data_IF_037044090637
#
_entry.id   IF_037044090637
#
_cell.length_a   1.000
_cell.length_b   1.000
_cell.length_c   1.000
_cell.angle_alpha   90.00
_cell.angle_beta   90.00
_cell.angle_gamma   90.00
#
_symmetry.space_group_name_H-M   'P 1'
#
loop_
_entity.id
_entity.type
_entity.pdbx_description
1 polymer ?
#
# COMPACT_ATOMS: atom_id res chain seq x y z
N UNK A 1 -34.75 -4.16 -49.00
CA UNK A 1 -36.04 -3.93 -48.92
C UNK A 1 -35.46 -3.57 -47.07
N UNK A 2 -35.80 -2.66 -46.20
CA UNK A 2 -35.82 -2.30 -44.89
C UNK A 2 -36.11 -2.92 -44.00
N UNK A 3 -36.77 -2.66 -42.98
CA UNK A 3 -35.70 -2.43 -41.86
C UNK A 3 -36.26 -2.91 -40.06
N UNK A 4 -34.84 -2.60 -39.19
CA UNK A 4 -35.07 -2.61 -37.80
C UNK A 4 -34.32 -3.39 -36.85
N UNK A 5 -32.98 -3.25 -36.16
CA UNK A 5 -32.94 -2.32 -34.89
C UNK A 5 -33.39 -2.97 -33.88
N UNK A 6 -32.35 -2.58 -32.82
CA UNK A 6 -33.07 -3.19 -31.52
C UNK A 6 -31.56 -3.02 -30.95
N UNK A 7 -31.88 -1.62 -30.19
CA UNK A 7 -31.71 -1.39 -28.43
C UNK A 7 -30.37 -1.74 -28.14
N UNK A 8 -29.72 -0.01 -28.15
CA UNK A 8 -28.71 0.02 -27.16
C UNK A 8 -29.23 0.70 -25.85
N UNK A 9 -29.31 -0.04 -24.33
CA UNK A 9 -29.57 0.58 -23.19
C UNK A 9 -28.30 1.79 -23.03
N UNK A 10 -29.05 2.81 -23.04
CA UNK A 10 -27.88 4.12 -22.14
C UNK A 10 -29.16 4.50 -20.82
N UNK A 11 -28.09 4.42 -19.98
CA UNK A 11 -28.71 4.45 -18.68
C UNK A 11 -28.22 6.02 -18.29
N UNK A 12 -29.11 7.06 -17.62
CA UNK A 12 -28.77 8.37 -17.79
C UNK A 12 -28.08 8.60 -15.96
N UNK A 13 -27.11 9.35 -16.17
CA UNK A 13 -27.19 10.28 -14.77
C UNK A 13 -28.23 11.03 -14.23
N UNK A 14 -29.00 11.16 -13.05
CA UNK A 14 -29.17 12.08 -12.42
C UNK A 14 -28.03 12.68 -11.50
N UNK A 15 -28.09 14.28 -12.03
CA UNK A 15 -27.71 14.75 -10.87
C UNK A 15 -28.15 15.47 -10.23
N UNK A 16 -28.50 16.05 -9.33
CA UNK A 16 -29.21 16.42 -8.27
C UNK A 16 -28.26 17.99 -8.06
N UNK A 17 -28.73 19.43 -8.28
CA UNK A 17 -28.34 20.44 -7.70
C UNK A 17 -29.30 21.33 -7.04
N UNK A 18 -28.99 21.95 -5.74
CA UNK A 18 -29.91 22.08 -4.44
C UNK A 18 -30.98 23.31 -4.76
N UNK A 19 -32.27 23.00 -4.02
CA UNK A 19 -33.24 24.19 -4.25
C UNK A 19 -32.80 25.02 -3.22
N UNK A 20 -32.77 26.52 -3.81
CA UNK A 20 -32.65 27.75 -2.77
C UNK A 20 -34.07 28.33 -2.87
N UNK A 21 -34.65 28.23 -1.73
CA UNK A 21 -35.61 28.97 -1.84
C UNK A 21 -35.79 30.43 -0.49
N UNK A 22 -35.63 31.41 -1.18
CA UNK A 22 -35.99 33.03 -0.39
C UNK A 22 -37.10 33.51 -0.36
N UNK A 23 -37.57 34.07 0.53
CA UNK A 23 -38.57 35.60 1.26
C UNK A 23 -39.70 35.23 0.77
N UNK A 24 -40.34 35.57 2.09
CA UNK A 24 -41.44 36.59 2.02
C UNK A 24 -41.66 37.13 3.28
N UNK A 25 -41.41 38.40 3.01
CA UNK A 25 -41.50 39.45 4.77
C UNK A 25 -43.07 39.72 4.71
N UNK A 26 -43.95 39.90 5.67
CA UNK A 26 -45.07 40.64 6.12
C UNK A 26 -44.85 41.47 6.97
N UNK A 27 -44.46 42.88 7.04
CA UNK A 27 -45.53 43.78 8.13
C UNK A 27 -46.30 44.19 8.79
N UNK A 28 -46.55 44.09 9.95
CA UNK A 28 -48.02 44.76 10.14
C UNK A 28 -47.33 45.89 11.91
N UNK A 29 -47.12 46.93 11.56
CA UNK A 29 -47.03 47.60 12.88
C UNK A 29 -48.41 47.90 13.79
N UNK A 30 -48.19 47.95 14.95
CA UNK A 30 -49.09 48.65 15.47
C UNK A 30 -48.38 49.52 17.12
N UNK A 31 -48.90 50.49 17.25
CA UNK A 31 -48.15 51.76 18.26
C UNK A 31 -48.41 51.06 19.73
N UNK A 32 -47.70 51.52 20.21
CA UNK A 32 -47.42 52.09 21.89
C UNK A 32 -48.33 52.71 22.84
N UNK A 33 -48.77 52.81 23.79
CA UNK A 33 -48.41 52.97 25.02
C UNK A 33 -48.88 52.48 26.32
N UNK A 34 -48.37 52.89 27.44
CA UNK A 34 -48.16 52.91 28.61
C UNK A 34 -48.84 52.01 30.01
N UNK A 35 -48.09 50.97 30.76
CA UNK A 35 -48.25 50.65 31.97
C UNK A 35 -47.29 50.29 32.25
N UNK A 36 -46.84 50.78 33.02
CA UNK A 36 -45.54 50.92 34.33
C UNK A 36 -45.55 49.22 35.49
N UNK A 37 -43.90 48.65 35.06
CA UNK A 37 -44.13 47.39 35.47
C UNK A 37 -42.62 47.49 36.22
N UNK A 38 -42.48 46.88 37.63
CA UNK A 38 -41.43 47.34 38.38
C UNK A 38 -39.83 46.72 37.31
N UNK A 39 -38.98 47.07 38.54
CA UNK A 39 -37.47 46.94 38.52
C UNK A 39 -36.77 45.84 38.53
N UNK A 40 -36.08 45.31 37.88
CA UNK A 40 -34.98 44.34 37.90
C UNK A 40 -35.06 43.27 39.02
N UNK A 41 -34.99 41.89 38.72
CA UNK A 41 -33.74 41.00 38.97
C UNK A 41 -33.28 40.72 37.22
N UNK A 42 -32.13 40.59 37.48
CA UNK A 42 -31.55 39.98 36.48
C UNK A 42 -31.68 38.73 36.14
N UNK A 43 -31.98 37.90 34.78
CA UNK A 43 -32.09 35.89 34.86
C UNK A 43 -30.43 36.27 34.42
N UNK A 44 -29.78 35.40 35.24
CA UNK A 44 -28.60 34.56 34.71
C UNK A 44 -29.24 34.10 33.30
N UNK A 45 -28.09 34.57 32.52
CA UNK A 45 -28.61 33.89 30.89
C UNK A 45 -28.08 32.01 31.09
N UNK A 46 -29.29 31.56 30.72
CA UNK A 46 -29.61 30.06 30.57
C UNK A 46 -28.76 29.71 29.29
N UNK A 47 -27.01 29.22 29.99
CA UNK A 47 -26.81 27.89 29.53
C UNK A 47 -27.48 27.62 28.00
N UNK A 48 -27.10 27.21 26.21
CA UNK A 48 -27.76 26.29 25.83
C UNK A 48 -27.25 25.33 26.17
N UNK A 49 -28.26 24.36 26.89
CA UNK A 49 -27.82 23.17 26.39
C UNK A 49 -28.11 22.44 25.30
N UNK A 50 -27.00 22.20 24.75
CA UNK A 50 -26.49 21.67 23.50
C UNK A 50 -26.23 20.26 23.94
N UNK A 51 -26.80 19.54 24.57
CA UNK A 51 -26.91 17.81 24.83
C UNK A 51 -27.38 17.61 23.08
N UNK A 52 -26.45 18.34 21.90
CA UNK A 52 -26.84 17.53 21.00
C UNK A 52 -26.71 15.49 21.06
N UNK A 53 -27.74 15.21 21.32
CA UNK A 53 -27.44 13.21 21.23
C UNK A 53 -26.90 13.04 19.92
N UNK A 54 -25.74 12.62 19.81
CA UNK A 54 -25.50 12.21 18.99
C UNK A 54 -25.84 10.91 18.93
N UNK A 55 -26.95 10.74 17.96
CA UNK A 55 -27.17 9.77 18.14
C UNK A 55 -25.39 8.87 17.02
N UNK A 56 -25.17 7.98 17.84
CA UNK A 56 -23.98 6.92 16.91
C UNK A 56 -24.91 6.63 15.73
N UNK A 57 -24.48 6.80 14.21
CA UNK A 57 -24.56 6.33 13.57
C UNK A 57 -24.75 4.44 13.31
N UNK A 58 -25.60 3.72 13.97
CA UNK A 58 -25.36 2.27 13.73
C UNK A 58 -24.74 1.59 13.27
N UNK A 59 -23.47 1.59 14.19
CA UNK A 59 -21.95 0.45 13.79
C UNK A 59 -22.29 -0.48 12.71
N UNK A 60 -22.18 -0.56 11.80
CA UNK A 60 -22.80 -1.60 10.49
C UNK A 60 -21.93 -2.72 11.46
N UNK A 61 -22.98 -3.60 11.69
CA UNK A 61 -22.62 -5.11 12.03
C UNK A 61 -22.74 -6.37 10.78
N UNK A 62 -21.45 -6.65 10.83
CA UNK A 62 -21.20 -7.62 9.57
C UNK A 62 -21.86 -9.03 9.91
N UNK A 63 -22.88 -9.66 8.75
CA UNK A 63 -23.61 -10.37 9.10
C UNK A 63 -22.98 -11.53 9.28
N UNK A 64 -21.45 -11.59 8.98
CA UNK A 64 -20.77 -13.24 8.94
C UNK A 64 -19.62 -12.71 9.78
N UNK A 65 -19.01 -13.72 10.45
CA UNK A 65 -17.62 -13.41 11.56
C UNK A 65 -16.87 -14.83 10.74
N UNK A 66 -15.39 -14.41 10.60
CA UNK A 66 -14.64 -15.59 9.52
C UNK A 66 -14.79 -16.78 11.00
N UNK A 67 -14.71 -17.03 11.75
CA UNK A 67 -15.17 -18.43 12.54
C UNK A 67 -16.33 -18.83 12.32
N UNK A 68 -17.46 -17.98 11.96
CA UNK A 68 -18.34 -18.66 11.49
C UNK A 68 -19.07 -19.49 9.83
N UNK A 69 -17.88 -18.49 9.30
CA UNK A 69 -17.86 -18.84 7.70
C UNK A 69 -16.60 -20.12 7.51
N UNK A 70 -15.63 -20.08 8.53
CA UNK A 70 -14.85 -21.75 8.68
C UNK A 70 -15.55 -22.75 8.83
N UNK A 71 -16.20 -22.47 10.05
CA UNK A 71 -17.27 -23.73 10.32
C UNK A 71 -18.13 -24.07 9.64
N UNK A 72 -19.02 -23.45 8.76
CA UNK A 72 -19.94 -23.45 7.91
C UNK A 72 -19.32 -23.95 6.72
N UNK A 73 -17.82 -23.40 6.32
CA UNK A 73 -17.20 -24.32 4.94
C UNK A 73 -16.97 -25.67 5.65
N UNK A 74 -16.26 -26.12 6.80
CA UNK A 74 -15.66 -27.81 7.19
C UNK A 74 -17.23 -28.36 7.53
N UNK A 75 -17.93 -27.97 7.96
CA UNK A 75 -19.59 -28.56 7.83
C UNK A 75 -20.03 -29.13 6.52
N UNK A 76 -19.89 -28.26 5.92
CA UNK A 76 -20.23 -28.18 4.64
C UNK A 76 -19.56 -29.79 3.92
N UNK A 77 -18.20 -29.53 3.91
CA UNK A 77 -17.04 -30.46 3.47
C UNK A 77 -17.19 -32.23 4.16
N UNK A 78 -17.52 -31.89 5.33
CA UNK A 78 -17.74 -32.99 5.87
C UNK A 78 -19.43 -33.94 5.70
N UNK A 79 -19.91 -33.21 5.68
CA UNK A 79 -21.40 -33.38 4.59
C UNK A 79 -21.08 -34.09 3.60
N UNK A 80 -20.64 -33.23 2.40
CA UNK A 80 -19.84 -34.18 1.00
C UNK A 80 -19.43 -35.51 1.43
N UNK A 81 -18.30 -35.44 2.35
CA UNK A 81 -17.46 -36.92 2.11
C UNK A 81 -18.34 -38.10 2.78
N UNK A 82 -19.11 -37.35 3.73
CA UNK A 82 -20.42 -38.26 4.18
C UNK A 82 -21.46 -38.95 3.78
N UNK A 83 -21.95 -38.43 2.54
CA UNK A 83 -22.43 -38.32 1.61
C UNK A 83 -22.72 -38.68 0.18
N UNK A 84 -20.95 -38.65 0.33
CA UNK A 84 -20.50 -38.66 -1.57
C UNK A 84 -20.72 -37.99 -2.67
N UNK A 85 -20.56 -36.72 -1.90
CA UNK A 85 -21.15 -35.63 -2.89
C UNK A 85 -20.27 -34.42 -2.72
N UNK A 86 -20.01 -33.87 -4.03
CA UNK A 86 -19.54 -32.77 -4.07
C UNK A 86 -19.51 -31.57 -3.67
N UNK A 87 -19.07 -30.06 -2.98
CA UNK A 87 -19.38 -29.11 -2.56
C UNK A 87 -20.91 -28.69 -3.94
N UNK A 88 -20.35 -28.34 -5.22
CA UNK A 88 -21.05 -28.58 -6.02
C UNK A 88 -22.26 -28.54 -5.69
N UNK A 89 -23.01 -29.86 -5.88
CA UNK A 89 -23.96 -30.45 -6.32
C UNK A 89 -24.65 -30.98 -5.10
N UNK A 90 -24.39 -29.91 -3.72
CA UNK A 90 -24.98 -29.61 -2.95
C UNK A 90 -26.21 -29.01 -3.07
N UNK A 91 -27.59 -29.64 -2.49
CA UNK A 91 -28.86 -28.86 -2.68
C UNK A 91 -29.45 -28.18 -1.54
N UNK A 92 -30.29 -27.24 -1.71
CA UNK A 92 -31.08 -26.37 -0.44
C UNK A 92 -31.58 -28.03 0.44
N UNK A 93 -31.66 -29.17 0.32
CA UNK A 93 -32.17 -30.12 1.26
C UNK A 93 -31.13 -30.60 2.00
N UNK A 94 -29.68 -30.14 1.40
CA UNK A 94 -28.59 -30.58 2.08
C UNK A 94 -28.19 -29.59 2.79
N UNK A 95 -28.83 -28.57 2.67
CA UNK A 95 -28.40 -27.37 3.31
C UNK A 95 -29.62 -27.16 4.54
N UNK A 96 -30.53 -27.92 4.45
CA UNK A 96 -31.08 -28.03 5.68
C UNK A 96 -30.77 -28.42 6.93
N UNK A 97 -30.00 -29.76 6.67
CA UNK A 97 -29.18 -30.69 7.67
C UNK A 97 -27.60 -29.76 8.02
N UNK A 98 -27.27 -28.95 7.54
CA UNK A 98 -26.16 -28.32 7.61
C UNK A 98 -26.39 -27.14 8.67
N UNK A 99 -27.54 -26.69 7.93
CA UNK A 99 -27.83 -25.73 9.29
C UNK A 99 -28.03 -25.79 10.83
N UNK A 100 -28.58 -26.97 11.11
CA UNK A 100 -28.98 -27.75 12.21
C UNK A 100 -27.89 -26.98 13.43
N UNK A 101 -26.59 -27.22 12.67
CA UNK A 101 -25.62 -26.94 13.81
C UNK A 101 -24.93 -25.56 13.48
N UNK A 102 -25.76 -24.55 13.13
CA UNK A 102 -25.30 -23.00 12.74
C UNK A 102 -26.19 -22.14 13.57
N UNK A 103 -25.81 -20.99 13.69
CA UNK A 103 -26.93 -19.77 14.18
C UNK A 103 -27.72 -19.11 12.95
N UNK A 104 -27.36 -20.07 11.83
CA UNK A 104 -27.99 -19.24 10.54
C UNK A 104 -29.31 -19.86 9.94
N UNK A 105 -29.92 -19.14 8.87
CA UNK A 105 -31.16 -20.40 8.15
C UNK A 105 -30.37 -20.70 6.66
N UNK A 106 -30.62 -22.06 6.74
CA UNK A 106 -30.11 -23.16 5.17
C UNK A 106 -30.09 -21.96 4.09
N UNK A 107 -30.74 -21.06 3.80
CA UNK A 107 -30.15 -19.73 2.33
C UNK A 107 -29.57 -19.40 2.90
N UNK A 108 -29.08 -18.86 3.84
CA UNK A 108 -27.71 -18.15 4.45
C UNK A 108 -26.69 -18.34 3.91
N UNK A 109 -26.87 -20.00 4.42
CA UNK A 109 -25.78 -20.83 4.55
C UNK A 109 -25.72 -21.34 3.17
N UNK A 110 -26.32 -21.38 2.14
CA UNK A 110 -26.04 -21.75 1.01
C UNK A 110 -25.70 -20.84 -0.09
N UNK A 111 -26.38 -19.81 -0.05
CA UNK A 111 -25.87 -18.18 -0.46
C UNK A 111 -24.39 -18.18 -0.25
N UNK A 112 -23.96 -18.43 1.36
CA UNK A 112 -22.22 -18.31 1.70
C UNK A 112 -21.54 -19.37 1.01
N UNK A 113 -21.68 -20.26 0.79
CA UNK A 113 -21.41 -21.95 0.40
C UNK A 113 -21.07 -20.96 -1.28
N UNK A 114 -22.18 -20.85 -1.87
CA UNK A 114 -21.95 -20.59 -3.12
C UNK A 114 -20.93 -19.31 -3.44
N UNK A 115 -21.19 -18.31 -2.53
CA UNK A 115 -20.29 -17.17 -3.26
C UNK A 115 -18.99 -17.52 -2.79
N UNK A 116 -18.55 -18.31 -1.47
CA UNK A 116 -17.37 -19.04 -1.02
C UNK A 116 -16.68 -20.07 -2.52
N UNK A 117 -17.48 -20.65 -2.93
CA UNK A 117 -17.05 -21.24 -4.37
C UNK A 117 -16.94 -20.44 -5.39
N UNK A 118 -17.37 -19.81 -6.07
CA UNK A 118 -17.88 -18.32 -7.12
C UNK A 118 -16.86 -17.55 -7.34
N UNK A 119 -16.82 -16.77 -6.07
CA UNK A 119 -15.47 -15.76 -5.90
C UNK A 119 -14.23 -16.01 -5.31
N UNK A 120 -14.42 -17.56 -5.06
CA UNK A 120 -12.46 -18.08 -4.09
C UNK A 120 -12.10 -17.37 -3.53
N UNK A 121 -12.92 -16.22 -2.71
CA UNK A 121 -12.43 -15.59 -1.65
C UNK A 121 -13.20 -15.12 -1.01
N UNK A 122 -12.60 -15.68 0.76
CA UNK A 122 -12.99 -14.79 1.86
C UNK A 122 -12.32 -13.59 1.84
N UNK A 123 -12.97 -12.64 2.29
CA UNK A 123 -12.29 -11.02 3.01
C UNK A 123 -10.97 -11.47 3.65
N UNK A 124 -10.22 -11.38 3.04
CA UNK A 124 -8.98 -11.65 3.98
C UNK A 124 -8.51 -10.68 4.95
N UNK A 125 -8.12 -11.56 6.43
CA UNK A 125 -8.22 -10.89 7.13
C UNK A 125 -6.63 -9.62 7.07
N UNK A 126 -5.91 -9.93 8.64
CA UNK A 126 -4.40 -9.43 8.83
C UNK A 126 -3.99 -11.08 8.41
N UNK A 127 -2.48 -10.39 7.73
CA UNK A 127 -1.40 -11.50 7.88
C UNK A 127 -1.06 -11.98 9.26
N UNK A 128 -0.90 -13.20 9.15
CA UNK A 128 -0.62 -14.08 10.29
C UNK A 128 1.31 -14.86 10.04
N UNK A 129 1.47 -14.67 11.25
CA UNK A 129 2.75 -15.27 11.57
C UNK A 129 3.01 -16.63 10.63
N UNK A 130 2.19 -17.67 10.73
CA UNK A 130 1.95 -18.67 10.00
C UNK A 130 1.67 -18.66 8.68
N UNK A 131 0.93 -17.64 8.21
CA UNK A 131 0.73 -17.11 7.06
C UNK A 131 1.92 -17.00 6.07
N UNK A 132 2.74 -15.71 6.92
CA UNK A 132 4.23 -15.52 6.28
C UNK A 132 5.10 -15.76 6.08
N UNK A 133 5.35 -17.21 7.47
CA UNK A 133 6.48 -18.10 7.61
C UNK A 133 6.32 -19.48 6.53
N UNK A 134 5.33 -19.23 5.90
CA UNK A 134 4.53 -20.47 5.01
C UNK A 134 4.67 -19.83 3.32
N UNK A 135 4.89 -18.46 3.45
CA UNK A 135 4.94 -17.73 2.16
C UNK A 135 6.31 -17.32 2.02
N UNK A 136 7.38 -17.35 3.13
CA UNK A 136 8.64 -17.84 2.79
C UNK A 136 9.20 -18.49 2.23
N UNK A 137 8.87 -19.63 2.98
CA UNK A 137 9.43 -21.58 2.80
C UNK A 137 8.91 -21.68 1.49
N UNK A 138 7.75 -21.37 0.71
CA UNK A 138 7.01 -21.68 -0.44
C UNK A 138 7.74 -20.92 -1.66
N UNK A 139 8.75 -19.45 -1.14
CA UNK A 139 9.25 -19.07 -2.01
C UNK A 139 10.66 -19.17 -2.16
N UNK A 140 11.35 -20.11 -1.52
CA UNK A 140 12.37 -20.59 -0.79
C UNK A 140 12.91 -21.99 -2.34
N UNK A 141 11.47 -23.07 -2.05
CA UNK A 141 11.16 -24.18 -2.42
C UNK A 141 10.82 -23.92 -4.41
N UNK A 142 9.92 -23.30 -4.57
CA UNK A 142 9.26 -22.98 -6.27
C UNK A 142 9.63 -22.28 -7.27
N UNK A 143 9.63 -22.18 -8.07
CA UNK A 143 9.53 -21.29 -9.06
C UNK A 143 8.02 -20.58 -8.44
N UNK A 144 8.21 -18.89 -9.37
CA UNK A 144 6.96 -17.85 -8.51
C UNK A 144 5.97 -17.78 -9.74
N UNK A 145 5.17 -18.93 -9.48
CA UNK A 145 4.12 -18.90 -9.85
C UNK A 145 2.80 -18.54 -8.67
N UNK A 146 2.85 -16.73 -8.30
CA UNK A 146 1.83 -16.71 -7.28
C UNK A 146 0.35 -17.71 -7.09
N UNK A 147 -0.15 -18.01 -7.96
CA UNK A 147 -1.69 -18.43 -7.73
C UNK A 147 -0.98 -19.37 -7.55
N UNK A 148 0.31 -20.80 -7.80
CA UNK A 148 0.43 -22.24 -7.27
C UNK A 148 0.80 -21.94 -5.29
N UNK A 149 1.40 -20.78 -5.28
CA UNK A 149 1.92 -20.25 -3.93
C UNK A 149 0.17 -20.15 -3.38
N UNK A 150 -0.32 -19.26 -3.76
CA UNK A 150 -1.77 -18.98 -3.27
C UNK A 150 -2.86 -20.05 -2.60
N UNK A 151 -2.76 -20.91 -3.71
CA UNK A 151 -3.27 -22.39 -3.44
C UNK A 151 -2.77 -23.23 -2.15
N UNK A 152 -1.28 -23.36 -1.81
CA UNK A 152 -0.47 -24.28 -1.01
C UNK A 152 -1.64 -23.27 0.30
N UNK A 153 -0.96 -21.94 0.42
CA UNK A 153 -0.82 -21.29 1.27
C UNK A 153 -2.69 -21.41 1.93
N UNK A 154 -3.67 -21.48 1.44
CA UNK A 154 -4.72 -22.00 1.47
C UNK A 154 -5.20 -23.29 1.74
N UNK A 155 -4.47 -24.35 1.45
CA UNK A 155 -4.54 -25.89 1.49
C UNK A 155 -3.90 -25.86 2.90
N UNK A 156 -2.68 -25.22 3.26
CA UNK A 156 -1.90 -25.72 4.55
C UNK A 156 -2.46 -25.12 5.37
N UNK A 157 -3.27 -23.71 4.83
CA UNK A 157 -3.49 -22.74 6.89
C UNK A 157 -5.31 -22.75 6.74
N UNK A 158 -5.54 -22.50 5.56
CA UNK A 158 -6.91 -22.17 5.31
C UNK A 158 -7.88 -23.54 5.14
N UNK A 159 -7.57 -24.66 5.46
CA UNK A 159 -9.27 -25.88 5.14
C UNK A 159 -8.94 -25.65 3.61
N UNK A 160 -8.22 -25.25 2.57
CA UNK A 160 -8.52 -25.59 0.87
C UNK A 160 -9.20 -24.02 0.93
N UNK A 161 -10.36 -23.62 1.71
CA UNK A 161 -10.84 -22.74 1.97
C UNK A 161 -9.76 -21.24 1.12
N UNK A 162 -10.04 -21.09 0.06
CA UNK A 162 -9.77 -19.57 -0.86
C UNK A 162 -9.79 -18.18 -0.25
N UNK A 163 -8.84 -17.86 0.08
CA UNK A 163 -8.56 -16.68 1.17
C UNK A 163 -7.56 -16.10 0.91
N UNK A 164 -6.49 -16.21 0.46
CA UNK A 164 -5.71 -15.33 0.06
C UNK A 164 -5.69 -15.66 -1.80
N UNK A 165 -5.19 -14.87 -2.51
CA UNK A 165 -4.82 -14.64 -3.91
C UNK A 165 -3.84 -14.60 -4.05
N UNK A 166 -3.33 -15.32 -5.53
CA UNK A 166 -1.65 -14.93 -6.13
C UNK A 166 -0.93 -13.42 -5.64
N UNK A 167 -2.71 -12.71 -6.03
CA UNK A 167 -1.90 -10.92 -5.99
C UNK A 167 -1.74 -10.64 -4.74
N UNK A 168 -2.75 -10.96 -3.86
CA UNK A 168 -2.17 -10.24 -1.95
C UNK A 168 -1.17 -10.97 -1.89
N UNK A 169 -0.49 -12.72 -2.46
CA UNK A 169 0.60 -13.24 -1.89
C UNK A 169 2.11 -12.40 -2.42
N UNK A 170 1.88 -11.68 -3.18
CA UNK A 170 3.08 -11.05 -4.30
C UNK A 170 3.11 -9.84 -3.64
N UNK A 171 2.09 -9.00 -3.35
CA UNK A 171 2.10 -7.30 -2.68
C UNK A 171 2.41 -7.96 -0.94
N UNK A 172 2.30 -8.87 -0.55
CA UNK A 172 2.67 -9.61 0.86
C UNK A 172 4.02 -9.17 0.97
N UNK A 173 4.48 -10.40 -0.14
CA UNK A 173 6.34 -10.64 -0.46
C UNK A 173 6.62 -9.27 -0.78
N UNK A 174 6.71 -8.21 -1.77
CA UNK A 174 7.05 -7.23 -1.97
C UNK A 174 7.26 -6.01 -1.57
N UNK A 175 6.36 -6.27 -0.30
CA UNK A 175 5.85 -4.72 0.98
C UNK A 175 6.52 -5.39 2.02
N UNK A 176 6.72 -6.29 2.54
CA UNK A 176 6.71 -6.83 3.88
C UNK A 176 7.86 -8.37 4.26
N UNK A 177 8.04 -8.80 2.87
CA UNK A 177 8.19 -10.43 3.49
C UNK A 177 9.90 -10.19 2.54
N UNK A 178 10.05 -9.34 1.42
CA UNK A 178 10.82 -9.65 0.78
C UNK A 178 12.74 -8.85 1.84
N UNK A 179 13.38 -9.82 1.57
CA UNK A 179 14.90 -9.40 2.51
C UNK A 179 15.34 -8.17 1.58
N UNK A 180 14.79 -8.25 0.49
CA UNK A 180 16.09 -6.98 -0.32
C UNK A 180 15.34 -5.81 0.47
N UNK A 181 14.13 -5.63 1.08
CA UNK A 181 13.54 -4.41 1.51
C UNK A 181 14.61 -3.70 2.30
N UNK A 182 14.70 -2.40 2.29
CA UNK A 182 15.54 -1.45 3.00
C UNK A 182 14.27 -1.45 4.13
N UNK A 183 14.50 -1.45 5.53
CA UNK A 183 13.23 -1.07 6.71
C UNK A 183 13.71 0.05 7.95
N UNK A 184 15.02 0.49 7.33
CA UNK A 184 16.17 1.11 8.47
C UNK A 184 15.66 2.82 8.09
N UNK A 185 16.58 3.65 8.71
CA UNK A 185 16.13 4.70 8.11
C UNK A 185 16.51 5.34 6.88
N UNK A 186 15.82 6.23 6.29
CA UNK A 186 16.45 7.12 4.73
C UNK A 186 17.63 7.62 5.15
N UNK A 187 18.67 7.65 4.91
CA UNK A 187 20.40 8.35 4.01
C UNK A 187 20.06 9.78 3.53
N UNK A 188 21.03 10.26 4.05
CA UNK A 188 20.74 11.89 3.08
C UNK A 188 20.73 11.52 1.24
N UNK A 189 21.88 10.79 0.75
CA UNK A 189 22.07 9.78 -0.25
C UNK A 189 20.46 9.47 -1.09
N UNK A 190 19.94 8.62 -0.08
CA UNK A 190 18.92 8.11 -0.99
C UNK A 190 17.74 9.46 -0.61
N UNK A 191 17.53 10.29 0.19
CA UNK A 191 16.53 11.55 0.13
C UNK A 191 16.95 12.03 -1.38
N UNK A 192 18.30 12.50 -1.37
CA UNK A 192 18.59 13.45 -2.39
C UNK A 192 17.99 12.50 -3.84
N UNK A 193 18.99 11.39 -3.87
CA UNK A 193 17.98 10.70 -5.58
C UNK A 193 16.57 10.44 -5.43
N UNK A 194 16.02 10.33 -4.51
CA UNK A 194 14.36 10.38 -4.45
C UNK A 194 13.79 11.44 -5.21
N UNK A 195 14.26 12.64 -4.45
CA UNK A 195 13.69 13.76 -4.62
C UNK A 195 14.08 14.35 -6.25
N UNK A 196 15.65 13.98 -6.45
CA UNK A 196 15.81 14.25 -7.83
C UNK A 196 15.00 13.43 -8.96
N UNK A 197 14.77 12.01 -8.66
CA UNK A 197 13.29 11.76 -9.77
C UNK A 197 12.12 12.21 -9.40
N UNK A 198 11.87 12.38 -8.33
CA UNK A 198 10.76 12.97 -8.29
C UNK A 198 10.91 14.15 -8.82
N UNK A 199 11.58 15.14 -9.03
CA UNK A 199 11.57 16.04 -9.44
C UNK A 199 11.28 15.57 -11.57
N UNK A 200 12.45 14.73 -11.86
CA UNK A 200 12.35 14.50 -13.30
C UNK A 200 10.38 13.55 -13.46
N UNK A 201 10.31 12.95 -12.55
CA UNK A 201 9.39 11.90 -13.21
C UNK A 201 7.70 11.99 -12.30
N UNK A 202 7.87 13.27 -11.99
CA UNK A 202 6.76 13.58 -10.82
C UNK A 202 5.79 12.72 -9.83
N UNK A 203 4.70 12.35 -9.76
CA UNK A 203 4.43 11.10 -9.24
C UNK A 203 4.16 9.76 -9.66
N UNK A 204 5.08 9.32 -10.66
CA UNK A 204 5.44 8.16 -11.61
C UNK A 204 5.96 7.25 -10.16
N UNK A 205 5.46 6.62 -9.33
CA UNK A 205 5.90 6.10 -8.03
C UNK A 205 6.57 5.22 -8.19
N UNK A 206 5.99 3.71 -9.76
CA UNK A 206 6.58 2.53 -9.74
C UNK A 206 7.86 2.94 -11.10
N UNK A 207 7.93 4.19 -11.38
CA UNK A 207 9.11 4.48 -11.94
C UNK A 207 10.24 4.72 -11.04
N UNK A 208 10.04 5.76 -10.19
CA UNK A 208 10.98 5.98 -9.24
C UNK A 208 11.48 5.05 -8.64
N UNK A 209 10.40 3.58 -7.89
CA UNK A 209 10.80 2.89 -7.37
C UNK A 209 11.79 2.14 -7.67
N UNK A 210 12.02 2.08 -9.34
CA UNK A 210 12.91 1.70 -10.30
C UNK A 210 14.25 1.62 -9.91
N UNK A 211 14.26 3.18 -10.10
CA UNK A 211 15.57 3.66 -9.49
C UNK A 211 15.84 3.77 -8.04
N UNK A 212 15.27 3.03 -7.09
CA UNK A 212 15.61 2.62 -5.75
C UNK A 212 14.79 1.44 -5.03
N UNK A 213 15.64 0.65 -5.95
CA UNK A 213 14.89 -0.84 -5.62
C UNK A 213 14.94 -1.40 -4.34
N UNK A 214 16.10 -0.77 -3.07
CA UNK A 214 15.39 -1.53 -2.04
C UNK A 214 14.53 -0.55 -1.11
N UNK A 215 13.82 -0.03 -1.64
CA UNK A 215 12.55 0.82 -1.00
C UNK A 215 11.46 0.30 -1.56
N UNK A 216 10.49 -0.16 -1.38
CA UNK A 216 8.70 0.30 -2.02
C UNK A 216 8.42 1.14 -2.09
N UNK A 217 7.45 1.03 -3.32
CA UNK A 217 6.88 2.22 -4.19
C UNK A 217 5.88 3.20 -2.87
N UNK A 218 5.33 2.58 -2.02
CA UNK A 218 4.63 2.94 -0.66
C UNK A 218 5.65 3.97 0.36
N UNK A 219 6.94 3.28 0.44
CA UNK A 219 8.00 3.94 1.24
C UNK A 219 8.40 4.89 0.22
N UNK A 220 8.40 4.67 -0.53
CA UNK A 220 9.11 5.91 -1.46
C UNK A 220 7.80 7.24 -1.38
N UNK A 221 6.69 7.23 -1.13
CA UNK A 221 5.73 8.12 -1.68
C UNK A 221 5.33 8.64 0.27
N UNK A 222 5.52 7.93 0.82
CA UNK A 222 5.46 8.68 2.49
C UNK A 222 6.57 9.31 2.68
N UNK A 223 7.86 8.84 2.16
CA UNK A 223 8.90 9.89 2.14
C UNK A 223 8.85 11.30 1.81
N UNK A 224 8.54 10.93 0.46
CA UNK A 224 8.63 12.37 -0.28
C UNK A 224 7.63 13.31 0.48
N UNK A 225 6.09 12.36 0.86
CA UNK A 225 5.16 13.42 1.74
C UNK A 225 5.73 14.06 2.90
N UNK A 226 6.33 13.24 3.50
CA UNK A 226 7.22 13.54 5.00
C UNK A 226 8.41 14.54 5.07
N UNK A 227 9.31 14.47 3.60
CA UNK A 227 10.07 15.66 3.23
C UNK A 227 9.58 17.11 3.21
N UNK A 228 8.35 16.78 2.35
CA UNK A 228 7.47 17.97 1.83
C UNK A 228 6.89 18.71 3.26
N UNK A 229 5.89 17.92 3.81
CA UNK A 229 5.58 18.12 5.00
C UNK A 229 6.72 19.30 6.14
N UNK A 230 7.77 18.48 6.27
CA UNK A 230 9.03 19.08 7.33
C UNK A 230 9.16 20.37 6.96
N UNK A 231 9.85 20.36 5.22
CA UNK A 231 10.15 21.70 5.20
C UNK A 231 9.08 22.87 4.71
N UNK A 232 8.04 22.41 4.75
CA UNK A 232 6.33 23.34 4.86
C UNK A 232 6.28 23.81 5.95
N UNK A 233 6.56 23.18 7.21
CA UNK A 233 6.53 23.88 8.67
C UNK A 233 7.81 24.17 8.93
N UNK A 234 9.02 24.21 8.35
CA UNK A 234 10.16 24.96 8.17
C UNK A 234 10.02 26.28 7.67
N UNK A 235 9.25 26.80 6.57
CA UNK A 235 8.97 27.31 5.42
C UNK A 235 7.87 28.39 6.30
N UNK A 236 6.89 27.94 6.80
CA UNK A 236 6.23 28.70 7.53
C UNK A 236 6.68 29.98 8.11
N UNK A 237 7.78 30.78 8.32
CA UNK A 237 8.27 31.83 8.60
C UNK A 237 9.02 32.89 7.33
N UNK A 238 9.00 32.17 5.68
CA UNK A 238 9.02 33.40 5.04
C UNK A 238 8.82 32.96 3.06
N UNK A 239 7.86 33.62 2.48
CA UNK A 239 7.73 33.44 1.12
C UNK A 239 8.62 33.68 0.14
N UNK A 240 8.52 32.42 -0.53
CA UNK A 240 8.91 33.07 -2.09
C UNK A 240 8.54 31.51 -2.81
N UNK A 241 7.85 31.26 -4.26
CA UNK A 241 7.38 30.13 -4.98
C UNK A 241 8.74 29.59 -5.43
N UNK A 242 9.52 29.09 -5.28
CA UNK A 242 10.57 28.22 -5.86
C UNK A 242 9.82 26.80 -5.21
N UNK A 243 9.88 25.85 -6.22
CA UNK A 243 9.45 24.38 -6.19
C UNK A 243 9.48 23.58 -5.07
N UNK A 244 9.14 23.33 -3.96
CA UNK A 244 9.55 22.75 -2.77
C UNK A 244 10.55 21.58 -2.87
N UNK A 245 10.37 20.51 -3.97
CA UNK A 245 11.64 20.24 -4.61
C UNK A 245 12.85 20.44 -4.16
N UNK A 246 13.09 21.74 -5.25
CA UNK A 246 14.34 22.35 -5.44
C UNK A 246 14.87 22.89 -4.35
N UNK A 247 14.40 22.89 -3.55
CA UNK A 247 14.65 23.30 -2.63
C UNK A 247 15.23 22.47 -1.27
N UNK A 248 14.39 21.65 -1.41
CA UNK A 248 14.83 20.31 -0.42
C UNK A 248 16.12 19.48 -1.43
N UNK A 249 16.06 19.49 -2.26
CA UNK A 249 17.44 19.41 -3.38
C UNK A 249 18.53 19.64 -2.65
N UNK A 250 18.50 21.55 -2.57
CA UNK A 250 19.51 22.25 -2.69
C UNK A 250 20.20 21.85 -1.37
N UNK A 251 19.18 22.10 -0.34
CA UNK A 251 19.02 21.23 1.28
C UNK A 251 20.16 19.93 1.56
N UNK A 252 19.33 19.08 0.99
CA UNK A 252 20.09 17.94 1.05
C UNK A 252 21.58 17.88 0.37
N UNK A 253 21.43 18.51 -0.61
CA UNK A 253 23.40 18.54 -1.25
C UNK A 253 24.02 19.30 -0.21
N UNK A 254 23.76 20.24 0.48
CA UNK A 254 25.20 20.73 1.14
C UNK A 254 25.20 19.88 2.64
N UNK A 255 24.08 19.40 2.93
CA UNK A 255 24.06 18.13 4.35
C UNK A 255 25.28 17.00 3.85
N UNK A 256 25.62 16.87 2.73
CA UNK A 256 26.58 15.48 2.49
C UNK A 256 27.75 15.73 2.70
N UNK A 257 28.72 15.20 3.39
CA UNK A 257 29.89 15.56 3.38
C UNK A 257 30.71 15.54 2.21
N UNK A 258 31.06 16.15 1.56
CA UNK A 258 32.15 16.11 0.20
C UNK A 258 33.34 15.65 0.95
N UNK A 259 33.40 14.24 0.63
CA UNK A 259 34.56 13.30 0.25
C UNK A 259 35.72 14.54 -0.29
N UNK A 260 36.50 15.28 -0.42
CA UNK A 260 37.30 16.08 -1.13
C UNK A 260 38.84 15.42 -0.45
N UNK A 261 38.85 14.39 -1.68
CA UNK A 261 40.68 13.71 -1.95
C UNK A 261 41.22 15.08 -3.12
N UNK A 262 41.95 15.89 -2.17
CA UNK A 262 42.63 16.89 -2.69
C UNK A 262 43.74 16.23 -3.29
N UNK A 263 43.96 15.73 -4.23
CA UNK A 263 45.19 15.56 -5.01
C UNK A 263 45.18 17.04 -5.21
N UNK A 264 46.42 17.58 -4.97
CA UNK A 264 47.65 18.52 -4.97
C UNK A 264 47.91 18.28 -6.51
N UNK A 265 47.91 19.67 -6.76
CA UNK A 265 48.30 20.14 -8.31
C UNK A 265 50.28 20.32 -7.96
N UNK A 266 50.26 19.29 -8.48
CA UNK A 266 51.83 19.30 -9.29
C UNK A 266 52.25 20.44 -9.92
N UNK A 267 53.05 21.74 -8.95
CA UNK A 267 53.83 22.44 -9.51
C UNK A 267 54.77 22.24 -10.58
N UNK A 268 54.99 22.83 -11.96
CA UNK A 268 55.94 22.29 -12.78
C UNK A 268 57.62 23.14 -12.19
N UNK A 269 58.37 21.82 -12.25
CA UNK A 269 59.63 22.38 -11.99
C UNK A 269 60.25 22.44 -13.13
N UNK A 270 60.38 23.93 -12.69
CA UNK A 270 61.81 24.82 -13.57
C UNK A 270 63.45 25.07 -13.00
N UNK A 271 64.17 23.98 -13.12
CA UNK A 271 65.22 23.93 -12.69
C UNK A 271 66.22 23.20 -12.98
N UNK A 272 66.51 23.54 -14.50
CA UNK A 272 67.85 23.35 -14.87
C UNK A 272 69.22 22.71 -13.71
N UNK A 273 70.23 21.67 -13.72
CA UNK A 273 71.10 21.97 -13.23
C UNK A 273 71.75 20.45 -13.65
N UNK A 274 72.99 20.50 -13.96
CA UNK A 274 73.63 19.88 -14.59
C UNK A 274 73.70 18.85 -13.85
N UNK A 275 74.47 17.49 -14.74
CA UNK A 275 75.27 16.37 -14.51
C UNK A 275 76.38 16.23 -13.79
N UNK A 276 76.33 14.88 -13.26
CA UNK A 276 77.65 14.14 -12.97
C UNK A 276 76.93 12.55 -13.20
N UNK A 277 78.07 12.09 -14.10
CA UNK A 277 77.59 10.60 -14.48
C UNK A 277 78.48 9.82 -13.45
N UNK A 278 78.13 8.66 -12.51
CA UNK A 278 79.08 7.15 -12.61
C UNK A 278 77.64 6.36 -12.05
N UNK A 279 77.14 5.48 -12.75
CA UNK A 279 77.88 4.07 -13.34
C UNK A 279 77.85 2.85 -12.20
N UNK A 280 76.41 2.45 -12.27
CA UNK A 280 76.42 0.99 -11.88
C UNK A 280 75.04 0.11 -12.16
N UNK A 281 75.52 -0.92 -13.20
CA UNK A 281 74.27 -1.73 -13.49
C UNK A 281 73.63 -2.10 -12.87
N UNK A 282 72.39 -3.39 -12.77
CA UNK A 282 72.28 -4.19 -13.03
C UNK A 282 70.73 -4.60 -13.66
N UNK A 283 70.72 -5.18 -14.50
CA UNK A 283 69.84 -5.90 -15.22
C UNK A 283 69.03 -7.17 -14.71
N UNK A 284 67.84 -7.75 -14.25
CA UNK A 284 67.62 -8.65 -15.40
C UNK A 284 66.08 -9.22 -15.18
N UNK A 285 65.47 -9.09 -16.05
CA UNK A 285 64.04 -10.54 -16.20
C UNK A 285 63.25 -10.39 -15.44
N UNK A 286 61.91 -10.12 -15.38
CA UNK A 286 61.56 -10.96 -16.08
C UNK A 286 60.18 -11.63 -15.47
N UNK A 287 58.84 -11.95 -15.76
CA UNK A 287 58.19 -13.03 -16.31
C UNK A 287 56.74 -12.58 -16.70
N UNK A 288 56.42 -13.03 -17.98
CA UNK A 288 54.81 -12.90 -18.37
C UNK A 288 54.18 -13.89 -18.78
N UNK A 289 53.09 -14.28 -18.19
CA UNK A 289 52.04 -14.64 -18.94
C UNK A 289 52.09 -16.93 -18.91
N UNK A 290 51.03 -17.36 -18.68
CA UNK A 290 49.76 -17.58 -19.49
C UNK A 290 48.81 -18.50 -18.99
N UNK A 291 47.53 -18.12 -19.51
CA UNK A 291 46.41 -18.97 -19.24
C UNK A 291 46.84 -19.89 -20.47
N UNK A 292 46.33 -21.47 -19.94
CA UNK A 292 45.95 -22.22 -20.95
C UNK A 292 44.62 -23.59 -20.39
N UNK A 293 43.23 -23.38 -21.04
CA UNK A 293 42.72 -24.60 -20.61
C UNK A 293 42.95 -25.77 -20.69
N UNK A 294 41.98 -26.92 -20.29
CA UNK A 294 42.36 -28.20 -20.80
C UNK A 294 40.97 -28.70 -20.34
N UNK A 295 40.32 -29.32 -21.90
CA UNK A 295 38.91 -30.06 -21.66
C UNK A 295 39.19 -31.54 -20.99
N UNK A 296 37.89 -31.53 -21.09
CA UNK A 296 37.26 -33.14 -20.94
C UNK A 296 38.40 -34.27 -20.35
N UNK A 297 37.56 -34.91 -19.50
CA UNK A 297 37.80 -36.41 -19.73
C UNK A 297 36.67 -37.10 -19.01
N UNK A 298 36.36 -38.47 -20.12
CA UNK A 298 35.76 -39.58 -19.66
C UNK A 298 35.68 -40.48 -18.96
N UNK A 299 34.91 -41.38 -18.84
CA UNK A 299 34.72 -42.53 -18.35
C UNK A 299 34.48 -43.07 -17.02
N UNK A 300 33.33 -43.52 -16.67
CA UNK A 300 33.30 -44.24 -15.69
C UNK A 300 31.16 -44.59 -15.43
#
# INVERSE_FOLDING_TARGET
>A
MNPQQGFKYIIPRVNYAPMNCGLLMSFIPVYAHPFSAPVLTHPQPLQPQNQILTESKPKYKRTWKREQIEKLYVMAQEYCEKNDKKLEDLTHLDFLEIAKFTDKTPEQCQAKIYEIMTSGTLRSGIWSDAEDELLKQLLLTKTVKWGLVANELNTKIHKNIKIRTGKQCKERWNNHLNPNINRGDWSQSEDLKLLELHKEHGNHWSLIAKGIVTRTESAIKNRIKSLKNKEMQDLSALSNPSSLIDRLIVKKKMDIPVQCSIEEPVSPQSGIKLRKASGDRLSFSGFSLELASTQDNNLG
#
